data_IF_468654073133
#
_entry.id   IF_468654073133
#
_cell.length_a   1.000
_cell.length_b   1.000
_cell.length_c   1.000
_cell.angle_alpha   90.00
_cell.angle_beta   90.00
_cell.angle_gamma   90.00
#
_symmetry.space_group_name_H-M   'P 1'
#
loop_
_entity.id
_entity.type
_entity.pdbx_description
1 polymer ?
#
# COMPACT_ATOMS: atom_id res chain seq x y z
N UNK A 1 2.82 25.64 24.97
CA UNK A 1 4.46 25.02 25.24
C UNK A 1 4.42 25.47 23.66
N UNK A 2 5.77 25.86 23.19
CA UNK A 2 6.51 26.04 22.31
C UNK A 2 6.48 24.59 21.44
N UNK A 3 6.15 24.77 20.73
CA UNK A 3 6.53 23.40 19.50
C UNK A 3 8.20 23.46 19.46
N UNK A 4 9.05 22.32 19.90
CA UNK A 4 9.82 21.76 19.75
C UNK A 4 10.33 21.30 18.50
N UNK A 5 11.15 21.51 17.27
CA UNK A 5 11.80 20.43 16.48
C UNK A 5 12.76 19.44 16.92
N UNK A 6 12.05 18.01 17.29
CA UNK A 6 12.77 16.84 17.21
C UNK A 6 13.99 17.18 16.69
N UNK A 7 14.85 16.34 17.26
CA UNK A 7 17.19 16.36 17.28
C UNK A 7 16.83 14.84 17.09
N UNK A 8 16.53 14.54 17.52
CA UNK A 8 16.00 12.62 17.38
C UNK A 8 14.93 11.70 17.44
N UNK A 9 14.73 11.04 16.04
CA UNK A 9 13.29 10.92 16.19
C UNK A 9 12.88 9.02 16.74
N UNK A 10 12.53 8.38 17.17
CA UNK A 10 12.00 6.80 17.18
C UNK A 10 10.93 6.51 16.12
N UNK A 11 11.84 5.90 14.76
CA UNK A 11 10.44 4.93 14.46
C UNK A 11 10.04 3.68 14.68
N UNK A 12 8.95 3.74 14.92
CA UNK A 12 8.55 1.87 15.60
C UNK A 12 7.54 1.11 14.57
N UNK A 13 8.31 0.15 14.05
CA UNK A 13 7.72 -0.69 12.80
C UNK A 13 8.62 -1.20 11.52
N UNK A 14 8.50 -2.32 11.43
CA UNK A 14 10.03 -2.60 9.77
C UNK A 14 9.52 -2.85 9.11
N UNK A 15 7.34 -2.20 8.63
CA UNK A 15 7.03 -2.86 7.12
C UNK A 15 7.43 -1.42 6.48
N UNK A 16 6.74 -0.62 5.11
CA UNK A 16 6.75 -0.33 4.14
C UNK A 16 6.55 1.10 5.19
N UNK A 17 5.42 1.25 5.91
CA UNK A 17 5.60 3.18 6.27
C UNK A 17 6.87 3.44 7.44
N UNK A 18 7.23 2.24 8.51
CA UNK A 18 8.90 2.44 8.71
C UNK A 18 9.74 2.45 7.94
N UNK A 19 9.68 2.07 6.45
CA UNK A 19 11.01 1.74 6.22
C UNK A 19 10.92 3.28 4.73
N UNK A 20 10.00 3.72 4.36
CA UNK A 20 9.69 5.04 4.00
C UNK A 20 10.08 6.30 4.76
N UNK A 21 9.77 6.25 6.35
CA UNK A 21 9.67 7.00 7.52
C UNK A 21 11.24 7.41 7.31
N UNK A 22 11.91 6.01 7.46
CA UNK A 22 13.64 6.47 7.84
C UNK A 22 14.59 6.81 6.78
N UNK A 23 13.84 6.56 5.14
CA UNK A 23 14.43 7.02 4.21
C UNK A 23 14.19 8.80 3.99
N UNK A 24 12.32 9.09 4.58
CA UNK A 24 12.32 10.58 4.33
C UNK A 24 13.18 11.49 5.72
N UNK A 25 13.49 11.03 7.01
CA UNK A 25 14.60 11.47 7.84
C UNK A 25 16.04 11.40 7.06
N UNK A 26 16.49 10.24 6.63
CA UNK A 26 17.61 10.34 6.00
C UNK A 26 17.91 11.71 4.39
N UNK A 27 16.95 11.97 4.32
CA UNK A 27 16.73 12.38 3.09
C UNK A 27 16.53 13.94 3.67
N UNK A 28 16.10 14.30 5.17
CA UNK A 28 15.83 15.36 5.60
C UNK A 28 17.23 15.91 7.03
N UNK A 29 18.05 15.21 6.92
CA UNK A 29 19.08 15.06 7.92
C UNK A 29 18.48 14.78 9.10
N UNK A 30 17.39 13.94 9.20
CA UNK A 30 16.60 13.74 10.63
C UNK A 30 17.59 12.94 11.47
N UNK A 31 18.00 12.91 12.78
CA UNK A 31 18.55 11.77 13.48
C UNK A 31 17.54 10.61 13.89
N UNK A 32 17.43 10.16 13.47
CA UNK A 32 16.48 8.36 14.11
C UNK A 32 16.99 7.37 14.51
N UNK A 33 16.29 6.39 15.03
CA UNK A 33 16.70 4.98 14.97
C UNK A 33 15.08 4.26 14.54
N UNK A 34 15.39 3.09 14.48
CA UNK A 34 14.16 2.08 13.94
C UNK A 34 14.09 0.68 15.17
N UNK A 35 12.95 0.99 15.55
CA UNK A 35 12.57 -0.57 16.01
C UNK A 35 11.48 -1.17 15.46
N UNK A 36 11.61 -2.45 15.27
CA UNK A 36 10.82 -3.57 14.55
C UNK A 36 11.12 -5.07 15.94
N UNK A 37 10.21 -5.84 16.01
CA UNK A 37 10.50 -6.94 16.76
C UNK A 37 9.98 -7.85 15.66
N UNK A 38 9.90 -7.99 14.00
CA UNK A 38 9.71 -8.92 13.53
C UNK A 38 8.69 -9.53 13.46
N UNK A 39 7.47 -8.87 14.17
CA UNK A 39 5.91 -9.22 14.00
C UNK A 39 5.27 -9.14 12.21
N UNK A 40 4.59 -10.46 11.93
CA UNK A 40 3.90 -10.10 10.75
C UNK A 40 3.41 -8.72 10.10
N UNK A 41 4.22 -8.26 8.99
CA UNK A 41 3.80 -7.08 8.17
C UNK A 41 2.66 -7.47 6.73
N UNK A 42 1.95 -6.28 7.13
CA UNK A 42 1.16 -6.29 5.57
C UNK A 42 2.17 -6.19 4.38
N UNK A 43 3.71 -5.48 4.55
CA UNK A 43 4.24 -5.50 3.88
C UNK A 43 4.89 -6.70 3.08
N UNK A 44 5.02 -7.90 3.97
CA UNK A 44 5.32 -9.37 3.97
C UNK A 44 4.99 -10.01 2.94
N UNK A 45 3.41 -9.44 2.98
CA UNK A 45 2.25 -10.11 1.57
C UNK A 45 2.23 -9.05 0.36
N UNK A 46 2.72 -7.97 0.69
CA UNK A 46 2.25 -7.08 -0.33
C UNK A 46 2.50 -7.15 -1.73
N UNK A 47 1.58 -7.28 -2.50
CA UNK A 47 2.16 -7.14 -4.41
C UNK A 47 2.76 -6.36 -4.68
N UNK A 48 2.16 -4.65 -4.16
CA UNK A 48 3.22 -3.60 -4.19
C UNK A 48 2.41 -2.85 -5.26
N UNK A 49 0.95 -3.29 -5.82
CA UNK A 49 0.46 -2.47 -7.11
C UNK A 49 0.07 -1.44 -6.56
N UNK A 50 -0.06 -0.35 -7.65
CA UNK A 50 -0.46 0.60 -7.48
C UNK A 50 -0.97 0.55 -9.40
N UNK A 51 -2.26 1.87 -8.99
CA UNK A 51 -2.90 2.42 -9.78
C UNK A 51 -3.48 3.75 -9.84
N UNK A 52 -4.24 4.79 -10.86
CA UNK A 52 -4.63 5.71 -10.23
C UNK A 52 -6.14 5.90 -10.10
N UNK A 53 -6.51 4.58 -10.67
CA UNK A 53 -8.57 4.35 -10.76
C UNK A 53 -8.93 2.98 -9.70
N UNK A 54 -10.08 4.03 -8.88
CA UNK A 54 -11.09 3.32 -8.42
C UNK A 54 -11.94 2.69 -9.48
N UNK A 55 -11.87 1.08 -9.72
CA UNK A 55 -12.26 0.51 -10.61
C UNK A 55 -14.05 0.68 -10.36
N UNK A 56 -14.51 0.56 -9.06
CA UNK A 56 -16.06 0.58 -8.63
C UNK A 56 -16.66 1.83 -9.26
N UNK A 57 -16.11 2.90 -9.07
CA UNK A 57 -17.28 3.79 -9.48
C UNK A 57 -16.28 4.81 -10.45
N UNK A 58 -15.13 3.93 -11.77
CA UNK A 58 -14.39 4.68 -12.55
C UNK A 58 -14.17 6.47 -12.09
N UNK A 59 -13.25 6.73 -11.30
CA UNK A 59 -13.03 7.49 -10.52
C UNK A 59 -11.47 7.55 -10.54
N UNK A 60 -10.95 8.64 -10.48
CA UNK A 60 -9.75 8.80 -9.81
C UNK A 60 -9.37 8.28 -8.62
N UNK A 61 -8.12 7.90 -7.86
CA UNK A 61 -8.14 7.60 -6.91
C UNK A 61 -7.27 9.57 -6.43
N UNK A 62 -7.41 9.37 -5.05
CA UNK A 62 -7.59 11.07 -4.46
C UNK A 62 -5.46 10.81 -4.61
N UNK A 63 -5.62 12.09 -5.02
CA UNK A 63 -4.70 12.99 -5.48
C UNK A 63 -3.67 12.17 -6.48
N UNK A 64 -3.79 11.09 -7.38
CA UNK A 64 -3.23 10.46 -7.95
C UNK A 64 -2.61 10.87 -8.60
N UNK A 65 -2.30 11.89 -9.43
CA UNK A 65 -1.42 12.23 -10.18
C UNK A 65 0.26 13.21 -8.92
N UNK A 66 -0.14 13.89 -8.07
CA UNK A 66 0.57 14.11 -7.62
C UNK A 66 1.01 13.25 -6.67
N UNK A 67 0.36 12.06 -5.99
CA UNK A 67 0.72 11.03 -5.42
C UNK A 67 1.96 9.41 -6.15
N UNK A 68 1.20 9.76 -7.22
CA UNK A 68 2.25 9.20 -7.87
C UNK A 68 3.15 9.78 -8.14
N UNK A 69 3.29 11.28 -8.86
CA UNK A 69 4.65 11.75 -9.22
C UNK A 69 5.53 11.62 -7.93
N UNK A 70 5.18 11.37 -6.73
CA UNK A 70 6.34 11.78 -5.56
C UNK A 70 6.44 10.29 -5.31
N UNK A 71 5.91 9.35 -5.54
CA UNK A 71 6.17 7.99 -5.56
C UNK A 71 7.22 7.70 -6.25
N UNK A 72 7.16 7.68 -7.38
CA UNK A 72 8.37 7.78 -8.52
C UNK A 72 9.33 8.34 -8.34
N UNK A 73 9.37 9.62 -7.46
CA UNK A 73 10.79 9.90 -7.19
C UNK A 73 11.48 9.36 -6.16
N UNK A 74 10.41 9.34 -5.20
CA UNK A 74 11.03 8.32 -3.76
C UNK A 74 11.70 7.05 -4.16
N UNK A 75 10.62 6.46 -4.64
CA UNK A 75 11.19 5.03 -4.85
C UNK A 75 12.75 5.14 -6.29
N UNK A 76 12.61 5.74 -6.82
CA UNK A 76 13.87 6.05 -7.74
C UNK A 76 15.32 6.19 -6.98
N UNK A 77 14.86 7.30 -5.67
CA UNK A 77 16.23 7.55 -5.03
C UNK A 77 16.78 6.93 -4.15
N UNK A 78 15.28 5.68 -3.90
CA UNK A 78 15.57 4.50 -3.26
C UNK A 78 16.41 3.51 -3.97
N UNK A 79 15.86 3.14 -4.81
CA UNK A 79 16.84 2.29 -6.13
C UNK A 79 18.53 2.93 -6.55
N UNK A 80 18.59 4.27 -6.22
CA UNK A 80 19.94 4.41 -6.61
C UNK A 80 20.72 4.19 -5.60
N UNK A 81 19.71 4.22 -4.53
CA UNK A 81 20.73 4.27 -3.08
C UNK A 81 21.33 2.70 -2.73
N UNK A 82 20.47 2.18 -3.00
CA UNK A 82 20.58 0.50 -2.90
C UNK A 82 20.77 -0.04 -4.18
N UNK A 83 21.23 -0.05 -5.14
CA UNK A 83 21.74 -0.40 -6.14
C UNK A 83 20.84 -1.63 -6.41
N UNK A 84 19.20 -1.32 -6.65
CA UNK A 84 18.21 -2.33 -6.94
C UNK A 84 16.94 -1.59 -7.72
N UNK A 85 16.50 -2.73 -8.12
CA UNK A 85 15.37 -2.18 -8.75
C UNK A 85 13.63 -2.16 -8.00
N UNK A 86 13.00 -1.89 -8.46
CA UNK A 86 11.65 -1.53 -7.30
C UNK A 86 10.34 -1.09 -8.29
N UNK A 87 11.06 -0.49 -9.02
CA UNK A 87 9.36 0.10 -9.78
C UNK A 87 9.57 -0.61 -10.94
N UNK A 88 8.00 -0.87 -11.16
CA UNK A 88 7.61 -2.15 -12.52
C UNK A 88 6.55 -1.50 -12.77
N UNK A 89 6.32 -0.20 -14.53
CA UNK A 89 5.19 -0.20 -15.18
C UNK A 89 4.81 -1.40 -15.69
N UNK A 90 3.46 -1.70 -15.06
CA UNK A 90 3.24 -2.70 -15.79
C UNK A 90 1.23 -2.31 -15.87
N UNK A 91 1.02 -2.58 -17.12
CA UNK A 91 -0.02 -1.14 -17.31
C UNK A 91 -1.44 -2.85 -16.90
N UNK A 92 -2.84 -1.89 -16.44
CA UNK A 92 -3.90 -3.07 -16.30
C UNK A 92 -5.17 -2.90 -17.05
N UNK A 93 -5.27 -3.97 -17.26
CA UNK A 93 -6.21 -4.05 -18.71
C UNK A 93 -7.36 -4.61 -17.41
N UNK A 94 -8.49 -3.32 -17.41
CA UNK A 94 -9.69 -3.63 -16.74
C UNK A 94 -11.04 -4.67 -17.57
N UNK A 95 -11.52 -5.84 -17.31
CA UNK A 95 -12.20 -6.28 -18.02
C UNK A 95 -13.64 -5.70 -17.34
N UNK A 96 -14.82 -5.31 -18.53
CA UNK A 96 -16.30 -5.22 -18.12
C UNK A 96 -17.01 -6.10 -17.59
N UNK A 97 -17.74 -6.16 -16.30
CA UNK A 97 -18.26 -6.78 -15.72
C UNK A 97 -19.55 -6.62 -16.48
N UNK A 98 -20.04 -5.97 -17.47
CA UNK A 98 -21.05 -5.26 -17.88
C UNK A 98 -21.11 -4.73 -19.06
N UNK A 99 -22.09 -4.58 -20.14
CA UNK A 99 -22.58 -3.99 -20.92
C UNK A 99 -22.36 -2.07 -20.68
N UNK A 100 -22.87 -1.91 -19.34
CA UNK A 100 -23.37 -0.71 -18.35
C UNK A 100 -22.24 -0.64 -18.21
N UNK A 101 -21.11 -0.96 -17.65
CA UNK A 101 -20.17 -0.67 -17.18
C UNK A 101 -18.87 -0.03 -18.56
N UNK A 102 -18.94 -1.31 -19.50
CA UNK A 102 -18.60 -0.73 -20.71
C UNK A 102 -19.03 0.80 -21.43
N UNK A 103 -19.65 1.09 -21.76
CA UNK A 103 -20.69 2.06 -21.76
C UNK A 103 -20.11 3.61 -20.86
N UNK A 104 -20.39 3.23 -19.97
CA UNK A 104 -19.59 4.15 -18.95
C UNK A 104 -18.01 4.43 -18.45
N UNK A 105 -17.56 3.11 -18.81
CA UNK A 105 -16.12 3.60 -19.28
C UNK A 105 -15.82 4.41 -20.70
N UNK A 106 -16.34 4.28 -21.93
CA UNK A 106 -16.03 4.26 -23.09
C UNK A 106 -16.37 5.81 -22.78
N UNK A 107 -17.46 6.46 -22.14
CA UNK A 107 -18.26 7.51 -22.15
C UNK A 107 -17.13 8.65 -21.26
N UNK A 108 -16.49 8.00 -20.17
CA UNK A 108 -15.48 8.72 -19.42
C UNK A 108 -14.26 8.57 -20.08
N UNK A 109 -13.78 7.74 -20.72
CA UNK A 109 -12.41 7.71 -21.56
C UNK A 109 -12.60 8.92 -22.75
N UNK A 110 -13.54 9.12 -23.75
CA UNK A 110 -14.40 10.07 -24.67
C UNK A 110 -13.90 11.53 -23.77
N UNK A 111 -13.51 11.87 -22.66
CA UNK A 111 -13.15 13.33 -22.22
C UNK A 111 -14.59 13.65 -21.36
N UNK A 112 -14.28 14.61 -20.42
CA UNK A 112 -14.82 15.29 -19.99
C UNK A 112 -15.40 15.11 -18.32
N UNK A 113 -14.30 14.08 -17.38
CA UNK A 113 -13.94 13.44 -16.32
C UNK A 113 -12.89 13.81 -15.78
N UNK A 114 -12.70 13.43 -14.69
CA UNK A 114 -11.78 13.57 -13.99
C UNK A 114 -10.96 12.46 -14.11
N UNK A 115 -11.49 11.33 -14.33
CA UNK A 115 -10.97 9.81 -14.74
C UNK A 115 -9.86 9.77 -16.17
N UNK A 116 -10.37 10.59 -16.83
CA UNK A 116 -9.88 10.99 -18.16
C UNK A 116 -8.76 10.66 -18.81
N UNK A 117 -7.63 11.39 -17.68
CA UNK A 117 -6.44 11.19 -17.87
C UNK A 117 -5.49 9.86 -17.66
N UNK A 118 -6.12 9.26 -16.84
CA UNK A 118 -5.68 7.69 -16.24
C UNK A 118 -6.31 6.80 -17.23
N UNK A 119 -7.40 6.93 -18.02
CA UNK A 119 -8.21 4.87 -18.53
C UNK A 119 -8.10 5.46 -19.77
N UNK A 120 -7.96 4.47 -20.87
CA UNK A 120 -8.02 4.17 -22.27
C UNK A 120 -9.05 3.69 -23.00
N UNK A 121 -9.53 3.28 -24.12
CA UNK A 121 -10.63 2.59 -24.47
C UNK A 121 -9.39 1.53 -25.10
N UNK A 122 -10.03 0.23 -25.74
CA UNK A 122 -8.93 -0.72 -26.25
C UNK A 122 -9.58 -1.27 -26.97
N UNK A 123 -9.08 -1.44 -28.25
CA UNK A 123 -9.86 -2.40 -29.29
C UNK A 123 -9.90 -3.62 -28.48
N UNK A 124 -10.74 -4.37 -29.37
CA UNK A 124 -10.89 -6.11 -29.12
C UNK A 124 -9.59 -6.97 -29.52
N UNK A 125 -8.65 -6.60 -30.60
CA UNK A 125 -7.80 -6.74 -31.70
C UNK A 125 -6.60 -6.28 -30.57
N UNK A 126 -6.38 -6.13 -30.11
CA UNK A 126 -5.10 -5.60 -28.82
C UNK A 126 -5.67 -6.32 -27.41
N UNK A 127 -6.70 -7.14 -27.47
CA UNK A 127 -6.26 -7.92 -26.24
C UNK A 127 -5.50 -9.31 -26.46
N UNK A 128 -4.80 -9.68 -25.38
CA UNK A 128 -3.72 -10.86 -25.52
C UNK A 128 -5.24 -12.23 -25.78
N UNK A 129 -5.06 -12.94 -26.85
CA UNK A 129 -5.77 -14.01 -27.09
C UNK A 129 -6.42 -14.66 -25.97
N UNK A 130 -5.47 -15.11 -24.97
CA UNK A 130 -5.73 -15.67 -24.01
C UNK A 130 -7.00 -15.08 -22.46
N UNK A 131 -6.75 -13.26 -22.93
CA UNK A 131 -8.14 -12.88 -22.39
C UNK A 131 -9.57 -13.36 -22.21
N UNK A 132 -10.08 -13.61 -21.61
CA UNK A 132 -11.80 -13.83 -22.07
C UNK A 132 -12.10 -12.15 -21.33
N UNK A 133 -12.91 -11.54 -22.55
CA UNK A 133 -13.72 -10.12 -21.88
C UNK A 133 -14.68 -10.42 -22.72
N UNK A 134 -15.93 -10.66 -22.29
CA UNK A 134 -17.44 -11.11 -23.31
C UNK A 134 -18.31 -9.55 -23.67
N UNK A 135 -17.83 -8.22 -22.92
CA UNK A 135 -17.89 -7.12 -23.15
C UNK A 135 -17.02 -6.40 -23.32
N UNK A 136 -16.35 -6.37 -23.43
CA UNK A 136 -14.58 -5.66 -23.64
C UNK A 136 -13.89 -5.42 -22.43
N UNK A 137 -12.92 -4.86 -22.61
CA UNK A 137 -11.94 -4.17 -22.00
C UNK A 137 -11.32 -2.87 -21.89
N UNK A 138 -10.78 -2.15 -21.07
CA UNK A 138 -9.98 -0.88 -20.91
C UNK A 138 -8.41 -1.43 -20.67
N UNK A 139 -8.09 0.17 -20.30
CA UNK A 139 -6.79 0.11 -20.08
C UNK A 139 -6.33 0.89 -19.31
N UNK A 140 -5.51 1.04 -17.70
CA UNK A 140 -4.98 2.09 -17.33
C UNK A 140 -3.46 2.04 -17.37
N UNK A 141 -2.76 2.97 -17.81
CA UNK A 141 -1.79 3.00 -18.56
C UNK A 141 -0.46 2.86 -17.21
N UNK A 142 -1.13 3.76 -16.39
CA UNK A 142 0.24 4.63 -15.15
C UNK A 142 -0.32 3.42 -14.46
N UNK A 143 0.14 2.39 -14.29
CA UNK A 143 -0.41 1.25 -13.42
C UNK A 143 1.35 0.01 -13.47
N UNK A 144 1.18 -0.35 -12.06
CA UNK A 144 2.60 -1.44 -12.12
C UNK A 144 2.56 -1.92 -10.58
N UNK A 145 3.82 -2.28 -10.46
CA UNK A 145 4.11 -2.88 -9.05
C UNK A 145 5.03 -2.18 -8.23
N UNK A 146 4.94 -2.30 -6.94
CA UNK A 146 6.71 -1.81 -6.37
C UNK A 146 7.16 -3.06 -5.46
N UNK A 147 8.58 -3.39 -5.64
CA UNK A 147 8.66 -5.00 -4.50
C UNK A 147 8.94 -4.84 -3.73
N UNK A 148 8.17 -4.23 -2.49
CA UNK A 148 8.23 -3.92 -1.05
C UNK A 148 8.77 -4.82 -0.35
N UNK A 149 8.57 -6.10 -1.09
CA UNK A 149 9.44 -7.13 -0.02
C UNK A 149 10.88 -6.82 0.21
N UNK A 150 11.36 -7.09 -1.04
CA UNK A 150 13.06 -6.20 -1.47
C UNK A 150 13.18 -4.86 -0.79
N UNK A 151 12.33 -3.75 -1.31
CA UNK A 151 12.73 -2.73 -0.50
C UNK A 151 12.64 -2.63 0.58
N UNK A 152 11.71 -3.36 2.07
CA UNK A 152 12.29 -3.27 2.88
C UNK A 152 13.17 -4.51 3.68
N UNK A 153 13.46 -5.50 3.16
CA UNK A 153 14.99 -6.16 3.53
C UNK A 153 16.23 -5.55 3.14
N UNK A 154 16.18 -4.82 2.13
CA UNK A 154 17.36 -4.02 1.60
C UNK A 154 17.57 -2.83 2.27
N UNK A 155 16.35 -2.02 2.98
CA UNK A 155 16.48 -0.86 3.53
C UNK A 155 17.00 -1.64 5.20
N UNK A 156 16.42 -2.21 5.58
CA UNK A 156 16.58 -3.03 6.34
C UNK A 156 17.89 -3.28 6.71
N UNK A 157 18.87 -3.85 5.96
CA UNK A 157 20.21 -4.04 6.02
C UNK A 157 20.99 -3.26 5.73
N UNK A 158 20.74 -2.06 5.23
CA UNK A 158 21.12 -0.75 5.09
C UNK A 158 21.67 0.02 6.64
N UNK A 159 20.02 -0.37 7.30
CA UNK A 159 19.99 0.30 8.69
C UNK A 159 20.89 -0.43 9.95
N UNK A 160 20.78 -1.54 9.83
CA UNK A 160 21.17 -1.89 10.57
C UNK A 160 22.92 -2.16 10.34
N UNK A 161 23.49 -2.14 9.08
CA UNK A 161 24.74 -1.45 9.15
C UNK A 161 25.15 -0.50 9.59
N UNK A 162 24.17 0.84 9.27
CA UNK A 162 24.47 2.30 10.46
C UNK A 162 24.03 2.27 11.80
N UNK A 163 23.54 1.31 12.15
CA UNK A 163 23.57 1.13 13.57
C UNK A 163 22.49 1.99 13.97
N UNK A 164 21.31 2.14 13.01
CA UNK A 164 19.88 2.54 13.00
C UNK A 164 18.91 1.78 13.31
N UNK A 165 19.11 0.46 12.71
CA UNK A 165 17.75 -0.38 13.15
C UNK A 165 18.44 -1.23 14.30
N UNK A 166 17.28 -1.95 15.21
CA UNK A 166 16.91 -2.44 16.58
C UNK A 166 16.02 -3.46 16.32
N UNK A 167 16.43 -5.01 17.03
CA UNK A 167 15.26 -6.01 17.07
C UNK A 167 14.84 -5.46 18.67
N UNK A 168 13.38 -4.96 18.95
CA UNK A 168 13.08 -4.37 19.52
C UNK A 168 11.34 -3.86 19.69
N UNK A 169 10.92 -4.23 20.70
CA UNK A 169 9.18 -3.86 20.54
C UNK A 169 9.32 -2.58 21.31
N UNK A 170 8.26 -1.61 20.89
CA UNK A 170 7.83 -0.87 21.68
C UNK A 170 6.41 -0.84 21.36
N UNK A 171 5.66 -0.40 22.52
CA UNK A 171 4.03 0.38 22.73
C UNK A 171 3.75 1.39 23.46
N UNK A 172 2.66 2.40 23.51
CA UNK A 172 2.19 3.41 23.94
C UNK A 172 2.79 3.67 25.55
N UNK A 173 2.59 2.42 26.30
CA UNK A 173 2.91 2.38 27.14
C UNK A 173 4.33 2.36 27.76
N UNK A 174 5.47 2.31 26.60
CA UNK A 174 6.88 2.29 27.40
C UNK A 174 7.07 3.77 27.29
N UNK A 175 6.48 4.81 26.69
CA UNK A 175 7.13 6.24 26.47
C UNK A 175 7.64 7.04 25.22
N UNK A 176 8.36 7.98 25.24
CA UNK A 176 9.03 8.29 24.48
C UNK A 176 10.67 8.38 25.52
N UNK A 177 11.31 6.96 24.88
CA UNK A 177 12.66 6.43 25.30
C UNK A 177 13.27 7.74 25.90
N UNK A 178 14.73 7.38 26.92
CA UNK A 178 15.24 8.18 27.10
C UNK A 178 16.67 8.43 25.54
N UNK A 179 16.70 9.82 25.13
CA UNK A 179 17.42 10.26 23.96
C UNK A 179 16.77 10.29 22.82
N UNK A 180 15.29 10.03 22.83
CA UNK A 180 14.75 10.45 21.89
C UNK A 180 13.95 11.67 22.08
N UNK A 181 13.11 12.50 21.01
CA UNK A 181 12.58 14.00 21.40
C UNK A 181 10.66 12.95 21.24
N UNK A 182 11.05 12.04 19.60
CA UNK A 182 9.55 11.87 19.09
C UNK A 182 9.76 10.64 18.67
N UNK A 183 8.29 9.60 19.10
CA UNK A 183 8.28 8.35 18.11
C UNK A 183 6.93 8.25 17.26
N UNK A 184 7.65 7.97 16.34
CA UNK A 184 6.49 8.00 15.09
C UNK A 184 6.37 6.66 15.02
N UNK A 185 5.37 6.65 14.91
CA UNK A 185 4.02 5.22 14.50
C UNK A 185 3.64 4.10 13.59
N UNK A 186 4.62 3.72 13.16
CA UNK A 186 4.60 2.99 11.91
C UNK A 186 3.81 1.71 11.77
N UNK A 187 3.54 0.97 13.00
CA UNK A 187 3.34 -0.33 13.19
C UNK A 187 2.48 -1.07 12.75
N UNK A 188 1.57 -0.38 11.68
CA UNK A 188 0.54 -1.00 10.85
C UNK A 188 -0.48 -1.12 11.79
N UNK A 189 -1.33 -2.63 12.11
CA UNK A 189 -2.36 -2.74 12.10
C UNK A 189 -2.08 -2.80 14.25
N UNK A 190 -0.47 -3.33 14.24
CA UNK A 190 0.51 -3.60 15.43
C UNK A 190 -0.18 -1.79 16.23
N UNK A 191 -0.81 -1.07 15.72
CA UNK A 191 -1.10 0.46 16.40
C UNK A 191 -2.27 0.52 16.69
N UNK A 192 -2.76 -0.32 16.60
CA UNK A 192 -4.88 -0.61 16.65
C UNK A 192 -4.97 -0.37 18.00
N UNK A 193 -4.50 -1.24 19.16
CA UNK A 193 -4.83 -1.60 20.11
C UNK A 193 -4.30 0.02 20.98
N UNK A 194 -3.43 1.01 20.73
CA UNK A 194 -2.58 1.86 21.23
C UNK A 194 -3.52 3.26 20.37
N UNK A 195 -3.79 3.04 19.48
CA UNK A 195 -4.77 4.10 19.35
C UNK A 195 -6.23 4.86 19.79
N UNK A 196 -6.70 3.17 19.45
CA UNK A 196 -8.41 3.16 20.32
C UNK A 196 -8.10 3.76 21.63
N UNK A 197 -7.31 3.78 22.42
CA UNK A 197 -7.26 4.91 23.53
C UNK A 197 -7.18 5.96 23.33
N UNK A 198 -7.23 6.92 22.07
CA UNK A 198 -7.43 7.69 21.82
C UNK A 198 -8.98 7.77 20.89
N UNK A 199 -9.48 7.21 20.78
CA UNK A 199 -10.51 6.98 19.78
C UNK A 199 -11.01 7.04 18.81
N UNK A 200 -9.49 6.18 18.07
CA UNK A 200 -9.19 6.05 16.57
C UNK A 200 -8.99 4.82 16.64
N UNK A 201 -10.14 4.37 15.39
CA UNK A 201 -10.17 3.16 14.71
C UNK A 201 -9.76 2.57 13.68
N UNK A 202 -8.34 1.54 13.70
CA UNK A 202 -7.61 1.23 13.06
C UNK A 202 -8.32 -0.35 12.64
N UNK A 203 -8.68 -0.67 11.65
CA UNK A 203 -9.52 -1.74 11.30
C UNK A 203 -8.10 -2.71 10.08
N UNK A 204 -8.48 -4.31 11.01
CA UNK A 204 -7.72 -5.10 9.74
C UNK A 204 -8.22 -5.83 8.63
N UNK A 205 -8.15 -5.28 7.66
CA UNK A 205 -8.02 -5.95 6.53
C UNK A 205 -7.15 -6.99 6.19
N UNK A 206 -8.04 -8.02 6.21
CA UNK A 206 -7.46 -9.27 6.01
C UNK A 206 -7.65 -9.39 4.21
N UNK A 207 -6.41 -9.68 3.83
CA UNK A 207 -6.51 -10.77 2.30
C UNK A 207 -5.26 -11.34 2.36
N UNK A 208 -5.73 -12.17 1.36
CA UNK A 208 -4.81 -13.33 0.61
C UNK A 208 -4.47 -13.25 -0.90
N UNK A 209 -3.27 -13.22 -0.97
CA UNK A 209 -2.78 -13.84 -2.30
C UNK A 209 -1.71 -15.40 -2.50
N UNK A 210 -1.94 -15.63 -4.19
CA UNK A 210 -1.54 -16.76 -4.38
C UNK A 210 -0.04 -16.38 -5.42
N UNK A 211 1.00 -17.19 -5.40
CA UNK A 211 1.69 -17.14 -6.51
C UNK A 211 1.34 -18.40 -7.53
N UNK A 212 1.54 -18.39 -8.75
CA UNK A 212 1.45 -19.88 -9.51
C UNK A 212 2.37 -19.96 -10.50
N UNK A 213 2.98 -20.59 -10.86
CA UNK A 213 3.39 -21.09 -12.19
C UNK A 213 3.05 -22.00 -13.44
N UNK A 214 3.31 -21.41 -14.12
CA UNK A 214 2.42 -21.96 -15.41
C UNK A 214 3.70 -22.11 -16.59
N UNK A 215 3.22 -22.69 -17.62
CA UNK A 215 3.97 -22.94 -18.99
C UNK A 215 3.47 -21.88 -19.81
N UNK A 216 2.04 -21.43 -19.57
CA UNK A 216 0.81 -20.50 -20.22
C UNK A 216 1.36 -19.22 -20.31
N UNK A 217 1.40 -18.64 -21.35
CA UNK A 217 1.73 -17.19 -21.94
C UNK A 217 0.05 -16.70 -21.71
N UNK A 218 0.00 -15.43 -20.83
CA UNK A 218 -0.64 -14.26 -20.16
C UNK A 218 -0.56 -13.18 -20.53
N UNK A 219 0.36 -12.54 -21.54
CA UNK A 219 0.36 -11.43 -21.90
C UNK A 219 1.23 -10.83 -20.91
N UNK A 220 1.48 -9.49 -21.14
CA UNK A 220 2.60 -8.78 -19.92
C UNK A 220 2.19 -8.05 -19.56
N UNK A 221 0.40 -7.63 -19.69
CA UNK A 221 -0.02 -6.85 -18.33
C UNK A 221 -1.00 -7.63 -17.63
N UNK A 222 -1.03 -6.65 -16.33
CA UNK A 222 -1.57 -6.98 -15.30
C UNK A 222 -3.42 -7.55 -15.76
N UNK A 223 -4.20 -8.35 -15.56
CA UNK A 223 -5.76 -8.56 -15.93
C UNK A 223 -6.31 -8.41 -14.61
N UNK A 224 -7.64 -7.66 -14.15
CA UNK A 224 -8.19 -7.27 -13.48
C UNK A 224 -9.78 -7.44 -14.08
N UNK A 225 -10.44 -8.42 -13.29
CA UNK A 225 -11.82 -8.16 -13.39
C UNK A 225 -12.35 -8.68 -11.77
N UNK A 226 -11.71 -7.86 -10.96
CA UNK A 226 -12.33 -7.18 -9.59
C UNK A 226 -11.00 -8.32 -8.49
N UNK A 227 -10.43 -9.75 -9.30
CA UNK A 227 -9.53 -10.26 -9.10
C UNK A 227 -8.58 -10.19 -9.84
N UNK A 228 -7.55 -9.57 -9.66
CA UNK A 228 -6.53 -8.86 -10.62
C UNK A 228 -5.28 -10.40 -10.77
N UNK A 229 -4.71 -10.29 -11.96
CA UNK A 229 -3.92 -11.50 -12.18
C UNK A 229 -2.54 -10.84 -12.90
N UNK A 230 -1.73 -10.31 -11.86
CA UNK A 230 0.29 -9.81 -12.07
C UNK A 230 1.43 -10.56 -12.57
N UNK A 231 1.79 -10.16 -13.98
CA UNK A 231 2.61 -10.99 -14.25
C UNK A 231 4.26 -10.47 -13.64
N UNK A 232 4.83 -11.88 -13.16
CA UNK A 232 6.12 -11.28 -12.58
C UNK A 232 7.42 -12.20 -13.26
N UNK A 233 6.92 -12.19 -14.36
CA UNK A 233 7.65 -12.98 -15.78
C UNK A 233 8.19 -14.28 -15.13
N UNK A 234 8.87 -14.79 -16.68
CA UNK A 234 9.34 -16.66 -16.71
C UNK A 234 8.41 -17.37 -16.42
N UNK A 235 6.80 -17.25 -16.27
CA UNK A 235 6.28 -18.22 -16.24
C UNK A 235 5.10 -18.12 -14.68
N UNK A 236 5.92 -17.05 -14.30
CA UNK A 236 5.42 -16.48 -12.58
C UNK A 236 4.31 -15.90 -12.15
N UNK A 237 3.11 -15.83 -12.05
CA UNK A 237 1.92 -15.01 -11.58
C UNK A 237 1.39 -14.80 -10.39
N UNK A 238 1.47 -13.22 -9.97
CA UNK A 238 0.61 -13.17 -8.52
C UNK A 238 -0.88 -13.13 -8.89
N UNK A 239 -1.56 -13.53 -8.08
CA UNK A 239 -3.04 -13.27 -7.78
C UNK A 239 -3.62 -13.00 -6.84
N UNK A 240 -4.46 -11.98 -7.22
CA UNK A 240 -4.87 -11.47 -5.57
C UNK A 240 -6.11 -10.19 -5.81
N UNK A 241 -6.81 -9.83 -4.69
CA UNK A 241 -6.73 -10.64 -3.31
C UNK A 241 -8.06 -10.45 -2.82
N UNK A 242 -7.90 -11.44 -1.74
CA UNK A 242 -9.49 -11.26 -1.10
C UNK A 242 -9.44 -9.98 -0.05
N UNK A 243 -10.50 -9.78 0.32
CA UNK A 243 -11.20 -8.78 1.23
C UNK A 243 -12.17 -8.29 2.40
N UNK A 244 -11.61 -9.46 3.61
CA UNK A 244 -12.30 -9.92 4.46
C UNK A 244 -12.11 -9.17 5.78
N UNK A 245 -12.98 -8.68 6.44
CA UNK A 245 -12.98 -7.74 8.01
C UNK A 245 -13.74 -8.85 9.25
N UNK A 246 -13.69 -10.04 8.29
CA UNK A 246 -14.21 -11.22 9.85
C UNK A 246 -12.92 -11.95 10.40
N UNK A 247 -11.80 -11.57 9.48
CA UNK A 247 -10.47 -12.44 9.95
C UNK A 247 -9.70 -11.58 10.73
N UNK A 248 -9.32 -11.39 11.99
CA UNK A 248 -7.81 -10.82 12.62
C UNK A 248 -6.76 -11.20 12.35
N UNK A 249 -6.53 -12.55 12.11
CA UNK A 249 -4.96 -13.18 12.24
C UNK A 249 -5.03 -13.18 10.77
N UNK A 250 -3.95 -13.14 10.50
CA UNK A 250 -2.81 -13.57 9.07
C UNK A 250 -3.18 -14.81 8.90
N UNK A 251 -3.98 -15.57 8.30
CA UNK A 251 -4.06 -17.03 8.39
C UNK A 251 -4.54 -17.03 6.58
N UNK A 252 -4.00 -18.26 5.87
CA UNK A 252 -4.47 -18.09 4.95
C UNK A 252 -6.11 -19.31 4.83
N UNK A 253 -6.48 -19.57 4.24
CA UNK A 253 -8.16 -20.17 4.24
C UNK A 253 -8.04 -20.78 2.41
N UNK A 254 -8.46 -22.11 2.61
CA UNK A 254 -8.82 -23.24 1.84
C UNK A 254 -9.80 -22.48 0.46
N UNK A 255 -10.81 -21.88 1.00
CA UNK A 255 -11.76 -21.12 0.54
C UNK A 255 -11.64 -20.09 -0.85
N UNK A 256 -10.89 -19.34 0.32
CA UNK A 256 -10.20 -18.18 -0.70
C UNK A 256 -8.68 -18.75 -1.53
N UNK A 257 -8.07 -19.34 -1.63
CA UNK A 257 -7.77 -20.14 -2.70
C UNK A 257 -8.35 -20.74 -3.83
N UNK A 258 -9.68 -21.55 -3.64
CA UNK A 258 -10.38 -21.45 -4.62
C UNK A 258 -11.26 -20.90 -5.23
N UNK A 259 -11.38 -19.66 -4.31
CA UNK A 259 -12.04 -18.39 -4.88
C UNK A 259 -11.04 -17.77 -5.88
N UNK A 260 -10.08 -17.47 -5.13
CA UNK A 260 -8.85 -16.76 -6.25
C UNK A 260 -8.54 -17.17 -7.89
N UNK A 261 -8.19 -18.90 -7.41
CA UNK A 261 -7.97 -19.61 -8.63
C UNK A 261 -9.56 -19.36 -9.70
N UNK A 262 -10.37 -19.86 -9.22
CA UNK A 262 -11.88 -19.21 -10.31
C UNK A 262 -12.19 -18.13 -10.46
N UNK A 263 -11.72 -17.07 -9.79
CA UNK A 263 -11.77 -15.68 -10.36
C UNK A 263 -10.85 -15.13 -11.49
N UNK A 264 -9.61 -15.97 -11.64
CA UNK A 264 -8.54 -15.83 -12.65
C UNK A 264 -8.72 -16.48 -13.83
N UNK A 265 -9.41 -17.72 -13.60
CA UNK A 265 -9.76 -18.41 -14.65
C UNK A 265 -10.99 -18.00 -15.34
N UNK A 266 -12.16 -17.38 -14.94
CA UNK A 266 -12.76 -16.20 -15.39
C UNK A 266 -12.29 -14.96 -16.45
N UNK A 267 -11.26 -14.76 -16.01
CA UNK A 267 -10.63 -13.66 -17.03
C UNK A 267 -9.92 -14.15 -17.82
N UNK A 268 -9.75 -15.61 -18.41
CA UNK A 268 -8.72 -16.00 -18.63
C UNK A 268 -9.27 -17.59 -19.86
N UNK A 269 -8.95 -17.69 -21.05
CA UNK A 269 -9.39 -18.51 -21.98
C UNK A 269 -7.99 -19.39 -22.19
N UNK A 270 -7.90 -21.10 -21.46
CA UNK A 270 -7.60 -22.32 -21.24
C UNK A 270 -5.91 -21.75 -21.34
N UNK A 271 -5.43 -23.16 -21.03
CA UNK A 271 -5.84 -23.93 -19.72
C UNK A 271 -6.32 -23.28 -18.64
N UNK A 272 -7.27 -23.96 -17.69
CA UNK A 272 -7.39 -23.27 -16.50
C UNK A 272 -6.13 -23.35 -15.27
N UNK A 273 -5.99 -22.37 -14.57
CA UNK A 273 -4.97 -22.50 -13.52
C UNK A 273 -5.39 -23.79 -12.36
N UNK A 274 -4.91 -24.96 -11.80
CA UNK A 274 -5.16 -25.75 -11.01
C UNK A 274 -4.49 -25.03 -9.62
N UNK A 275 -4.95 -26.30 -8.53
CA UNK A 275 -4.03 -25.57 -7.18
C UNK A 275 -2.52 -26.67 -7.01
N UNK A 276 -2.15 -27.31 -8.41
CA UNK A 276 -1.24 -27.60 -8.62
C UNK A 276 -0.46 -26.63 -8.65
N UNK A 277 -0.57 -25.48 -9.70
CA UNK A 277 0.18 -24.96 -10.18
C UNK A 277 0.73 -23.67 -8.99
N UNK A 278 0.45 -23.76 -7.71
CA UNK A 278 0.16 -22.63 -6.67
C UNK A 278 1.46 -22.54 -6.09
N UNK A 279 2.77 -22.11 -5.83
CA UNK A 279 3.79 -22.18 -5.35
C UNK A 279 3.83 -21.32 -4.10
N UNK A 280 2.89 -20.31 -3.83
CA UNK A 280 2.87 -19.61 -2.87
C UNK A 280 1.30 -19.49 -2.73
N UNK A 281 0.93 -19.22 -0.95
CA UNK A 281 -0.14 -18.78 -0.64
C UNK A 281 0.09 -17.90 0.83
N UNK A 282 -0.13 -16.25 0.63
CA UNK A 282 0.04 -15.53 1.64
C UNK A 282 -1.36 -15.23 2.09
N UNK A 283 -0.89 -14.68 3.22
CA UNK A 283 -2.09 -13.78 3.86
C UNK A 283 -1.68 -12.63 4.62
N UNK A 284 -2.77 -11.32 4.70
CA UNK A 284 -1.89 -10.34 5.66
C UNK A 284 -3.54 -9.39 6.31
N UNK A 285 -2.90 -8.77 7.45
CA UNK A 285 -3.73 -7.68 7.52
C UNK A 285 -3.22 -5.87 7.06
N UNK A 286 -4.10 -5.75 6.00
CA UNK A 286 -4.10 -4.26 5.72
C UNK A 286 -4.45 -3.25 6.86
N UNK A 287 -3.90 -2.25 6.92
CA UNK A 287 -4.44 -1.52 8.50
C UNK A 287 -5.12 -0.06 7.36
N UNK A 288 -6.54 -0.30 7.73
CA UNK A 288 -6.90 0.48 6.87
C UNK A 288 -8.42 1.58 9.04
N UNK A 289 -8.43 2.66 7.57
CA UNK A 289 -9.75 3.78 8.14
C UNK A 289 -10.83 3.40 7.53
N UNK A 290 -11.60 3.56 8.25
CA UNK A 290 -13.62 3.51 7.53
C UNK A 290 -13.49 4.70 6.42
N UNK A 291 -12.73 5.84 6.00
CA UNK A 291 -12.54 6.70 5.12
C UNK A 291 -11.56 6.23 4.22
N UNK A 292 -11.25 5.48 4.23
CA UNK A 292 -9.63 4.73 3.42
C UNK A 292 -8.54 5.99 3.51
N UNK A 293 -8.71 7.24 4.27
CA UNK A 293 -7.73 8.10 4.51
C UNK A 293 -6.89 7.51 5.87
N UNK A 294 -5.24 7.89 5.42
CA UNK A 294 -4.32 7.45 6.68
C UNK A 294 -4.71 8.25 7.96
N UNK A 295 -4.15 7.87 8.81
CA UNK A 295 -4.46 8.45 10.31
C UNK A 295 -2.21 8.87 10.55
N UNK A 296 -2.42 10.40 10.16
CA UNK A 296 -1.09 10.86 10.46
C UNK A 296 -0.93 12.20 11.38
N UNK A 297 0.19 12.52 12.21
CA UNK A 297 0.44 13.61 13.14
C UNK A 297 0.32 13.43 14.26
N UNK A 298 0.26 14.20 15.52
CA UNK A 298 0.22 13.64 16.51
C UNK A 298 -1.41 13.67 17.04
N UNK A 299 -1.35 12.57 17.87
CA UNK A 299 -2.83 11.90 18.32
C UNK A 299 -3.21 12.91 19.81
N UNK A 300 -2.28 13.62 20.58
CA UNK A 300 -2.90 13.94 21.99
C UNK A 300 -1.41 14.95 22.49
N UNK A 301 -2.03 15.93 23.41
CA UNK A 301 -1.40 16.79 24.08
C UNK A 301 -0.96 16.64 24.86
N UNK A 302 -1.45 15.45 25.99
CA UNK A 302 -0.71 15.12 27.09
C UNK A 302 0.29 14.05 26.71
N UNK A 303 0.52 13.41 25.55
CA UNK A 303 1.77 12.74 24.54
C UNK A 303 1.97 13.37 23.26
N UNK A 304 2.53 15.20 23.38
CA UNK A 304 3.27 15.38 22.03
C UNK A 304 4.73 14.71 21.27
N UNK A 305 5.08 14.34 22.14
CA UNK A 305 6.03 13.16 21.48
C UNK A 305 5.56 11.66 20.57
N UNK A 306 4.25 11.64 20.54
CA UNK A 306 3.89 10.44 19.78
C UNK A 306 3.06 11.05 18.81
N UNK A 307 3.63 10.40 17.79
CA UNK A 307 3.03 10.82 16.35
C UNK A 307 3.12 9.66 15.40
N UNK A 308 1.37 9.44 14.97
CA UNK A 308 1.07 8.58 14.25
C UNK A 308 1.25 8.61 12.49
N UNK A 309 2.05 7.45 11.76
CA UNK A 309 1.82 7.01 10.81
C UNK A 309 1.84 6.02 10.38
N UNK A 310 0.47 6.32 10.39
CA UNK A 310 -0.17 4.38 10.00
C UNK A 310 -1.68 4.74 8.88
N UNK A 311 -2.38 3.21 8.64
CA UNK A 311 -4.00 3.63 7.99
C UNK A 311 -3.50 3.51 6.48
N UNK A 312 -2.49 2.78 6.09
CA UNK A 312 -2.57 3.07 4.50
C UNK A 312 -3.24 2.47 3.69
N UNK A 313 -4.02 1.41 4.20
CA UNK A 313 -4.87 0.69 3.70
C UNK A 313 -4.43 -0.07 2.38
N UNK A 314 -4.99 -0.23 1.00
CA UNK A 314 -4.17 -1.13 0.12
C UNK A 314 -3.53 -0.66 -1.11
N UNK A 315 -3.15 0.98 -0.62
CA UNK A 315 -2.52 2.11 -1.63
C UNK A 315 -1.11 2.36 -0.67
N UNK A 316 -0.68 1.70 0.18
CA UNK A 316 0.74 2.19 1.07
C UNK A 316 1.65 2.83 -0.02
N UNK A 317 1.97 2.11 -1.28
CA UNK A 317 3.23 2.33 -2.42
C UNK A 317 2.46 3.54 -2.84
N UNK A 318 1.72 3.66 -3.59
CA UNK A 318 1.66 5.30 -4.03
C UNK A 318 1.46 6.13 -2.57
N UNK A 319 1.03 6.11 -1.69
CA UNK A 319 0.25 7.23 -1.04
C UNK A 319 1.67 7.60 0.09
N UNK A 320 1.99 6.49 0.16
CA UNK A 320 3.51 6.15 1.57
C UNK A 320 4.77 7.71 1.60
N UNK A 321 4.82 7.75 0.48
CA UNK A 321 6.15 9.01 0.02
C UNK A 321 5.48 10.23 0.61
N UNK A 322 4.27 11.03 -0.08
CA UNK A 322 3.53 12.13 0.53
C UNK A 322 3.30 11.78 1.89
N UNK A 323 2.27 10.90 2.39
CA UNK A 323 2.34 10.37 4.05
C UNK A 323 3.52 10.98 4.48
N UNK A 324 4.68 10.55 4.19
CA UNK A 324 5.73 10.74 4.99
C UNK A 324 5.66 11.80 4.95
N UNK A 325 6.70 12.55 3.75
CA UNK A 325 6.27 14.27 3.67
C UNK A 325 5.67 14.78 5.03
N UNK A 326 3.94 14.81 4.43
CA UNK A 326 3.10 15.03 5.26
C UNK A 326 3.97 14.99 7.32
N UNK A 327 3.96 14.01 7.47
CA UNK A 327 4.21 13.82 8.83
C UNK A 327 5.44 14.59 9.07
N UNK A 328 6.84 14.72 8.59
CA UNK A 328 7.85 14.79 8.79
C UNK A 328 8.12 16.67 8.73
N UNK A 329 7.39 16.91 7.46
CA UNK A 329 7.01 18.65 7.19
C UNK A 329 6.79 18.74 8.61
N UNK A 330 4.89 18.52 8.99
CA UNK A 330 4.81 18.85 10.39
C UNK A 330 5.35 18.82 11.16
N UNK A 331 5.98 17.47 11.71
CA UNK A 331 6.82 17.59 12.94
C UNK A 331 8.23 18.23 13.10
N UNK A 332 8.62 18.68 12.05
CA UNK A 332 9.83 19.37 11.79
C UNK A 332 9.65 20.93 11.59
N UNK A 333 8.09 21.40 11.79
CA UNK A 333 7.53 22.83 12.32
C UNK A 333 7.70 23.56 10.48
N UNK A 334 7.72 22.54 9.51
CA UNK A 334 7.47 23.10 8.07
C UNK A 334 6.11 23.81 7.89
N UNK A 335 5.12 22.73 8.01
CA UNK A 335 3.80 22.72 8.02
C UNK A 335 3.00 23.01 9.97
N UNK A 336 2.16 23.90 10.01
CA UNK A 336 1.68 24.03 11.39
C UNK A 336 1.19 22.67 11.59
N UNK A 337 0.65 21.71 10.95
CA UNK A 337 0.32 20.21 11.05
C UNK A 337 0.12 19.51 9.92
N UNK A 338 -0.15 18.15 9.84
CA UNK A 338 -0.87 17.62 8.52
C UNK A 338 -2.15 17.81 7.86
N UNK A 339 -2.18 17.69 6.74
CA UNK A 339 -4.11 18.01 6.44
C UNK A 339 -4.86 17.46 6.69
N UNK A 340 -6.11 18.18 7.16
CA UNK A 340 -7.22 17.92 8.12
C UNK A 340 -7.97 16.19 7.40
N UNK A 341 -7.80 15.81 6.38
CA UNK A 341 -7.88 14.88 5.38
C UNK A 341 -7.85 13.34 6.24
N UNK A 342 -6.27 13.60 6.83
CA UNK A 342 -5.53 12.50 7.38
C UNK A 342 -5.51 12.78 9.07
N UNK A 343 -5.24 13.97 9.24
CA UNK A 343 -5.74 14.30 10.46
C UNK A 343 -6.32 13.63 11.72
N UNK A 344 -5.75 13.40 13.13
CA UNK A 344 -6.94 12.46 13.62
C UNK A 344 -7.86 12.82 13.84
N UNK A 345 -8.50 14.33 14.26
CA UNK A 345 -9.58 14.97 14.25
C UNK A 345 -10.77 14.42 13.31
N UNK A 346 -10.61 14.33 12.28
CA UNK A 346 -12.05 13.89 11.41
C UNK A 346 -12.47 12.70 12.07
N UNK A 347 -12.21 11.77 13.16
CA UNK A 347 -12.76 10.85 13.71
C UNK A 347 -13.68 11.72 14.59
N UNK A 348 -14.79 10.90 14.35
CA UNK A 348 -15.88 11.90 15.21
C UNK A 348 -15.97 11.27 16.95
N UNK A 349 -15.06 9.50 17.10
CA UNK A 349 -14.55 9.60 18.37
C UNK A 349 -13.37 9.77 18.77
N UNK A 350 -12.65 10.34 18.05
CA UNK A 350 -11.52 10.69 18.93
C UNK A 350 -11.69 11.71 19.94
N UNK A 351 -10.63 11.54 20.81
CA UNK A 351 -10.36 12.36 22.00
C UNK A 351 -9.07 12.69 22.24
N UNK A 352 -9.08 14.02 22.38
CA UNK A 352 -7.86 14.69 22.12
C UNK A 352 -7.06 14.99 23.54
N UNK A 353 -6.58 14.11 24.43
CA UNK A 353 -6.68 13.81 25.71
C UNK A 353 -4.98 14.64 25.82
#
# INVERSE_FOLDING_TARGET
MEFRVPRKVLIVGGGLAGTLMAWGCQERGVDFEQWSNGSPAASDVAAGMFNPVSFRRILPQWDAANQSARAREVFSIVENALGIDLWHDVPIIRIFPDAQYAALWTERARGGHEVTPFIESMPADFLHPSINAPYGAGMVPDAGWVNVRLLTEKSRALQLQNGKWKNHSWSMRDGCPPGFDAVVDCRGVGAAADLAQFGLELRRNHGEVITVQTAMDWGAQTVNNVTWTLPLGNGAFRIGSTYRWDIEEPVVLEKSLNHLLRQANLARIKPALLASDVTSHLAGLRPSCFDRRPILGRVSTQHHWYVACTGWGTRGVSIGPTMVDWTLDAMLGITSDVPDEVHPKRFRTFTKN
#
